data_IF_427241991767
#
_entry.id   IF_427241991767
#
_cell.length_a   1.000
_cell.length_b   1.000
_cell.length_c   1.000
_cell.angle_alpha   90.00
_cell.angle_beta   90.00
_cell.angle_gamma   90.00
#
_symmetry.space_group_name_H-M   'P 1'
#
loop_
_entity.id
_entity.type
_entity.pdbx_description
1 polymer ?
#
# COMPACT_ATOMS: atom_id res chain seq x y z
N UNK A 1 -15.38 -81.95 -12.24
CA UNK A 1 -15.89 -81.26 -10.91
C UNK A 1 -15.09 -80.11 -10.13
N UNK A 2 -14.73 -78.95 -11.06
CA UNK A 2 -13.90 -78.08 -10.67
C UNK A 2 -14.14 -77.27 -9.25
N UNK A 3 -13.40 -77.28 -8.16
CA UNK A 3 -13.47 -76.60 -7.21
C UNK A 3 -13.08 -75.30 -7.55
N UNK A 4 -13.34 -74.07 -6.89
CA UNK A 4 -12.91 -72.65 -6.86
C UNK A 4 -11.46 -72.10 -6.28
N UNK A 5 -10.51 -71.44 -7.20
CA UNK A 5 -9.49 -71.22 -6.66
C UNK A 5 -9.68 -70.20 -5.02
N UNK A 6 -9.07 -70.23 -4.15
CA UNK A 6 -8.74 -69.25 -3.13
C UNK A 6 -7.70 -67.82 -3.80
N UNK A 7 -8.51 -67.15 -3.53
CA UNK A 7 -7.90 -65.78 -4.13
C UNK A 7 -7.34 -65.00 -2.33
N UNK A 8 -5.70 -65.23 -3.01
CA UNK A 8 -5.06 -64.74 -1.54
C UNK A 8 -5.19 -63.53 -1.58
N UNK A 9 -5.76 -62.36 -0.48
CA UNK A 9 -6.00 -61.44 -0.35
C UNK A 9 -4.34 -60.52 0.01
N UNK A 10 -4.18 -59.76 -0.57
CA UNK A 10 -2.69 -58.83 -0.04
C UNK A 10 -2.89 -58.07 0.38
N UNK A 11 -2.61 -57.69 1.98
CA UNK A 11 -2.74 -56.73 2.68
C UNK A 11 -2.34 -55.21 2.12
N UNK A 12 -3.43 -54.57 2.16
CA UNK A 12 -3.31 -52.64 2.05
C UNK A 12 -2.74 -52.20 3.46
N UNK A 13 -1.33 -51.80 2.64
CA UNK A 13 -0.71 -51.18 2.92
C UNK A 13 -0.90 -49.62 3.32
N UNK A 14 -1.31 -49.20 4.48
CA UNK A 14 -1.65 -47.67 4.79
C UNK A 14 -0.27 -47.45 4.87
N UNK A 15 -0.67 -45.69 4.39
CA UNK A 15 -0.05 -44.71 5.11
C UNK A 15 1.48 -44.29 4.30
N UNK A 16 1.98 -43.49 3.58
CA UNK A 16 3.78 -42.93 3.56
C UNK A 16 2.88 -41.29 3.14
N UNK A 17 2.71 -40.17 3.92
CA UNK A 17 3.15 -39.01 3.66
C UNK A 17 2.70 -38.49 2.19
N UNK A 18 1.63 -37.34 1.69
CA UNK A 18 2.04 -36.31 0.85
C UNK A 18 3.11 -35.90 1.31
N UNK A 19 4.25 -36.04 0.01
CA UNK A 19 5.48 -35.14 0.20
C UNK A 19 5.24 -34.10 -0.09
N UNK A 20 5.83 -32.98 0.59
CA UNK A 20 5.71 -31.53 0.95
C UNK A 20 6.30 -31.28 -0.38
N UNK A 21 6.17 -30.20 -1.21
CA UNK A 21 6.35 -30.04 -2.78
C UNK A 21 8.09 -29.63 -3.37
N UNK A 22 8.90 -29.56 -1.93
CA UNK A 22 10.44 -29.13 -1.74
C UNK A 22 11.32 -30.43 -1.51
N UNK A 23 12.01 -30.55 -2.40
CA UNK A 23 13.19 -31.16 -2.71
C UNK A 23 14.59 -30.14 -2.20
N UNK A 24 15.35 -31.66 -1.27
CA UNK A 24 16.86 -30.51 -0.72
C UNK A 24 17.72 -31.58 -1.78
N UNK A 25 18.88 -30.70 -2.66
CA UNK A 25 19.54 -31.08 -3.60
C UNK A 25 20.92 -30.86 -2.48
N UNK A 26 21.84 -31.66 -3.07
CA UNK A 26 23.15 -31.35 -2.87
C UNK A 26 24.05 -30.03 -1.59
N UNK A 27 23.31 -29.12 -2.19
CA UNK A 27 23.47 -27.66 -1.82
C UNK A 27 23.18 -27.14 -0.75
N UNK A 28 22.17 -28.04 -0.14
CA UNK A 28 20.85 -27.35 1.32
C UNK A 28 20.16 -26.24 1.05
N UNK A 29 19.77 -26.43 -0.53
CA UNK A 29 18.99 -25.09 -1.11
C UNK A 29 17.83 -26.11 -0.94
N UNK A 30 16.86 -25.57 -1.09
CA UNK A 30 14.94 -25.63 -0.61
C UNK A 30 14.68 -25.34 -2.18
N UNK A 31 14.58 -26.16 -3.46
CA UNK A 31 13.92 -25.96 -4.61
C UNK A 31 12.31 -26.24 -4.30
N UNK A 32 11.50 -25.78 -5.36
CA UNK A 32 10.11 -25.87 -6.16
C UNK A 32 10.42 -26.77 -7.21
N UNK A 33 9.56 -27.91 -7.13
CA UNK A 33 9.55 -29.01 -7.97
C UNK A 33 8.69 -27.92 -9.50
N UNK A 34 9.00 -27.85 -10.29
CA UNK A 34 8.36 -27.65 -11.63
C UNK A 34 8.21 -28.33 -12.66
N UNK A 35 6.34 -29.06 -12.13
CA UNK A 35 6.46 -30.19 -13.20
C UNK A 35 5.05 -29.04 -14.43
N UNK A 36 4.65 -27.95 -13.90
CA UNK A 36 3.26 -27.35 -14.57
C UNK A 36 3.46 -25.82 -14.85
N UNK A 37 4.63 -24.84 -14.89
CA UNK A 37 4.91 -23.68 -15.02
C UNK A 37 6.27 -23.36 -15.83
N UNK A 38 5.74 -23.83 -17.42
CA UNK A 38 6.62 -23.30 -18.47
C UNK A 38 5.80 -21.96 -18.85
N UNK A 39 5.67 -20.29 -19.24
CA UNK A 39 5.23 -19.88 -19.58
C UNK A 39 6.73 -18.66 -19.74
N UNK A 40 7.18 -18.40 -20.76
CA UNK A 40 8.66 -17.57 -22.01
C UNK A 40 8.21 -16.57 -21.24
N UNK A 41 10.33 -16.62 -21.47
CA UNK A 41 10.32 -15.01 -21.30
C UNK A 41 11.02 -13.96 -20.08
N UNK A 42 10.44 -14.40 -18.86
CA UNK A 42 10.90 -13.49 -17.59
C UNK A 42 11.61 -14.39 -16.87
N UNK A 43 12.58 -14.42 -15.96
CA UNK A 43 13.25 -15.00 -15.28
C UNK A 43 12.34 -15.46 -13.98
N UNK A 44 11.72 -16.54 -13.82
CA UNK A 44 10.33 -16.98 -13.14
C UNK A 44 10.45 -17.03 -11.86
N UNK A 45 9.91 -16.38 -10.89
CA UNK A 45 10.58 -16.62 -9.62
C UNK A 45 10.13 -17.43 -8.76
N UNK A 46 9.72 -18.65 -9.51
CA UNK A 46 9.04 -19.85 -9.23
C UNK A 46 10.08 -20.97 -9.33
N UNK A 47 11.56 -20.60 -9.68
CA UNK A 47 12.12 -21.31 -10.18
C UNK A 47 14.25 -21.33 -9.64
N UNK A 48 13.67 -20.14 -8.96
CA UNK A 48 15.39 -19.72 -8.13
C UNK A 48 15.68 -20.36 -6.80
N UNK A 49 16.53 -20.74 -6.35
CA UNK A 49 17.37 -20.87 -4.73
C UNK A 49 16.37 -19.94 -4.06
N UNK A 50 15.50 -20.42 -3.41
CA UNK A 50 14.38 -19.75 -2.41
C UNK A 50 14.87 -18.58 -1.55
N UNK A 51 16.43 -18.95 -1.01
CA UNK A 51 16.89 -17.24 -0.31
C UNK A 51 17.57 -16.43 -1.30
N UNK A 52 17.67 -16.62 -2.12
CA UNK A 52 17.92 -15.82 -3.32
C UNK A 52 16.97 -15.08 -3.52
N UNK A 53 15.66 -15.55 -3.41
CA UNK A 53 14.43 -15.25 -4.25
C UNK A 53 13.95 -14.51 -2.90
N UNK A 54 14.12 -14.84 -2.19
CA UNK A 54 13.38 -14.20 -0.84
C UNK A 54 13.98 -12.76 -0.36
N UNK A 55 15.55 -12.85 -0.61
CA UNK A 55 16.77 -11.70 -0.56
C UNK A 55 15.90 -10.54 -1.59
N UNK A 56 15.88 -11.17 -2.99
CA UNK A 56 15.87 -10.32 -3.49
C UNK A 56 13.94 -9.70 -3.92
N UNK A 57 13.70 -10.08 -3.13
CA UNK A 57 12.41 -9.31 -3.04
C UNK A 57 12.10 -8.54 -1.46
N UNK A 58 12.45 -9.18 -0.66
CA UNK A 58 12.56 -8.59 0.51
C UNK A 58 13.38 -7.23 0.90
N UNK A 59 14.34 -7.34 0.18
CA UNK A 59 15.51 -5.82 0.10
C UNK A 59 14.94 -4.77 -0.33
N UNK A 60 14.14 -4.58 -1.46
CA UNK A 60 13.59 -3.11 -1.99
C UNK A 60 12.34 -2.98 -1.05
N UNK A 61 11.64 -4.00 -0.19
CA UNK A 61 10.35 -4.00 0.79
C UNK A 61 10.83 -3.23 2.01
N UNK A 62 12.45 -3.51 2.62
CA UNK A 62 12.92 -3.13 4.13
C UNK A 62 13.22 -1.97 3.28
N UNK A 63 14.05 -1.86 2.23
CA UNK A 63 14.24 -0.44 1.87
C UNK A 63 13.26 0.72 1.80
N UNK A 64 12.28 0.24 1.10
CA UNK A 64 11.17 1.25 0.82
C UNK A 64 10.48 1.49 3.02
N UNK A 65 10.72 1.02 3.29
CA UNK A 65 10.44 1.09 4.86
C UNK A 65 11.55 2.14 5.84
N UNK A 66 12.11 1.83 5.32
CA UNK A 66 13.60 3.04 5.87
C UNK A 66 13.53 4.12 5.83
N UNK A 67 13.49 3.55 3.85
CA UNK A 67 13.11 5.92 3.53
C UNK A 67 11.57 6.36 3.65
N UNK A 68 10.60 5.40 4.23
CA UNK A 68 9.42 5.98 4.50
C UNK A 68 9.75 6.65 6.34
N UNK A 69 10.26 5.80 6.89
CA UNK A 69 11.22 5.96 8.28
C UNK A 69 12.35 7.72 8.36
N UNK A 70 13.14 7.63 7.30
CA UNK A 70 13.64 9.03 7.37
C UNK A 70 13.07 10.11 6.85
N UNK A 71 11.54 9.90 5.78
CA UNK A 71 11.27 11.07 5.37
C UNK A 71 9.97 11.39 6.75
N UNK A 72 9.18 10.30 7.28
CA UNK A 72 8.89 10.84 8.35
C UNK A 72 9.44 11.47 9.38
N UNK A 73 10.72 11.54 9.68
CA UNK A 73 11.76 12.20 10.53
C UNK A 73 12.33 13.07 10.30
N UNK A 74 12.47 13.48 8.88
CA UNK A 74 12.72 14.85 8.36
C UNK A 74 11.65 15.44 8.38
N UNK A 75 10.46 15.37 7.75
CA UNK A 75 9.43 15.90 7.69
C UNK A 75 8.77 16.30 9.44
N UNK A 76 8.94 15.44 10.46
CA UNK A 76 8.54 16.60 11.45
C UNK A 76 9.86 17.28 12.56
N UNK A 77 10.64 17.03 11.42
CA UNK A 77 12.30 18.32 11.91
C UNK A 77 11.55 19.45 11.16
N UNK A 78 11.18 19.32 10.08
CA UNK A 78 11.18 20.88 9.22
C UNK A 78 10.13 21.12 9.86
N UNK A 79 8.58 20.67 10.15
CA UNK A 79 7.52 21.19 10.51
C UNK A 79 7.44 21.49 12.66
N UNK A 80 8.32 20.69 12.99
CA UNK A 80 8.77 21.33 14.51
C UNK A 80 9.47 22.14 14.38
N UNK A 81 10.42 22.51 13.79
CA UNK A 81 11.73 23.82 13.79
C UNK A 81 11.07 24.71 13.21
N UNK A 82 10.02 24.62 12.54
CA UNK A 82 10.01 26.31 11.40
C UNK A 82 8.19 26.31 11.70
N UNK A 83 7.80 25.58 11.90
CA UNK A 83 5.96 25.82 12.59
C UNK A 83 5.79 25.61 13.81
N UNK A 84 6.67 25.32 14.54
CA UNK A 84 6.56 25.25 16.12
C UNK A 84 5.52 24.15 17.09
N UNK A 85 5.64 24.05 18.06
CA UNK A 85 4.87 23.30 18.79
C UNK A 85 3.40 22.46 18.27
N UNK A 86 2.48 23.94 18.06
CA UNK A 86 1.31 23.45 17.49
C UNK A 86 1.25 23.07 16.10
N UNK A 87 2.06 23.24 15.09
CA UNK A 87 2.44 22.73 14.03
C UNK A 87 3.16 21.05 13.88
N UNK A 88 3.61 20.60 14.82
CA UNK A 88 4.18 18.93 14.86
C UNK A 88 3.23 18.64 15.55
N UNK A 89 1.95 19.08 16.63
CA UNK A 89 0.75 18.77 17.24
C UNK A 89 -0.25 18.10 16.42
N UNK A 90 -0.33 19.18 15.24
CA UNK A 90 -1.10 19.33 13.89
C UNK A 90 -1.12 18.14 12.95
N UNK A 91 0.17 17.86 12.55
CA UNK A 91 0.78 17.06 11.60
C UNK A 91 0.69 15.57 11.92
N UNK A 92 1.23 15.38 13.64
CA UNK A 92 0.74 13.99 14.40
C UNK A 92 -1.06 13.47 14.39
N UNK A 93 -1.65 15.03 15.26
CA UNK A 93 -2.96 14.65 14.89
C UNK A 93 -3.99 14.32 13.59
N UNK A 94 -3.33 14.94 12.59
CA UNK A 94 -3.96 14.55 11.39
C UNK A 94 -3.07 12.81 10.40
N UNK A 95 -2.09 12.55 11.19
CA UNK A 95 -1.29 11.56 10.99
C UNK A 95 -2.28 9.98 11.05
N UNK A 96 -2.91 10.46 12.18
CA UNK A 96 -4.27 9.27 12.42
C UNK A 96 -5.27 9.51 11.25
N UNK A 97 -6.10 10.49 11.06
CA UNK A 97 -6.92 10.61 10.13
C UNK A 97 -6.09 9.85 8.47
N UNK A 98 -5.06 10.71 8.29
CA UNK A 98 -4.33 10.03 7.03
C UNK A 98 -4.18 8.16 6.95
N UNK A 99 -3.60 8.02 8.13
CA UNK A 99 -4.11 5.98 8.26
C UNK A 99 -5.38 5.66 7.89
N UNK A 100 -6.02 6.19 8.71
CA UNK A 100 -7.54 5.73 8.22
C UNK A 100 -7.79 6.27 6.84
N UNK A 101 -7.29 6.71 6.09
CA UNK A 101 -7.53 7.05 4.71
C UNK A 101 -6.97 6.06 3.72
N UNK A 102 -5.56 5.85 4.30
CA UNK A 102 -4.76 5.08 3.60
C UNK A 102 -5.43 3.33 3.90
N UNK A 103 -5.74 2.75 4.97
CA UNK A 103 -5.83 1.60 5.12
C UNK A 103 -7.03 0.97 4.06
N UNK A 104 -7.68 2.55 3.94
CA UNK A 104 -8.79 1.94 2.73
C UNK A 104 -8.27 1.86 1.07
N UNK A 105 -7.24 2.53 1.09
CA UNK A 105 -5.98 2.12 -0.62
C UNK A 105 -5.37 1.07 -0.06
N UNK A 106 -5.25 1.00 0.82
CA UNK A 106 -4.59 -0.84 1.31
C UNK A 106 -5.65 -1.94 0.86
N UNK A 107 -6.94 -1.32 1.73
CA UNK A 107 -7.63 -2.96 1.29
C UNK A 107 -7.86 -3.09 -0.07
N UNK A 108 -7.57 -2.31 -1.48
CA UNK A 108 -7.68 -2.01 -3.23
C UNK A 108 -6.45 -3.23 -3.51
N UNK A 109 -5.28 -1.94 -2.42
CA UNK A 109 -4.24 -2.78 -2.90
C UNK A 109 -3.85 -4.34 -2.81
N UNK A 110 -4.04 -4.58 -1.62
CA UNK A 110 -3.98 -6.09 -1.28
C UNK A 110 -4.89 -6.99 -1.85
N UNK A 111 -6.03 -6.63 -2.07
CA UNK A 111 -6.97 -6.94 -2.74
C UNK A 111 -6.40 -7.45 -4.60
N UNK A 112 -6.11 -6.40 -4.59
CA UNK A 112 -5.65 -6.40 -6.42
C UNK A 112 -4.56 -7.18 -6.45
N UNK A 113 -3.42 -7.43 -5.50
CA UNK A 113 -2.24 -8.21 -5.37
C UNK A 113 -2.55 -9.74 -5.42
N UNK A 114 -3.54 -10.20 -4.42
CA UNK A 114 -3.68 -11.04 -4.60
C UNK A 114 -4.85 -11.71 -5.64
N UNK A 115 -5.78 -11.32 -6.28
CA UNK A 115 -6.36 -11.41 -7.41
C UNK A 115 -5.45 -11.61 -8.68
N UNK A 116 -4.70 -10.46 -8.63
CA UNK A 116 -4.16 -10.20 -10.13
C UNK A 116 -2.84 -11.22 -10.14
N UNK A 117 -2.35 -11.17 -8.79
CA UNK A 117 -1.25 -13.01 -8.76
C UNK A 117 -1.89 -13.64 -9.16
N UNK A 118 -2.80 -14.13 -8.64
CA UNK A 118 -3.81 -15.69 -8.61
C UNK A 118 -4.09 -15.93 -10.24
N UNK A 119 -4.78 -14.52 -10.88
CA UNK A 119 -4.96 -14.87 -12.10
C UNK A 119 -3.40 -14.95 -13.21
N UNK A 120 -2.70 -14.22 -13.11
CA UNK A 120 -1.36 -14.70 -13.14
C UNK A 120 -0.80 -16.14 -13.17
N UNK A 121 -0.84 -16.63 -12.16
CA UNK A 121 -0.38 -17.36 -11.73
C UNK A 121 -0.67 -18.90 -12.72
N UNK A 122 -2.21 -18.42 -13.05
CA UNK A 122 -3.52 -19.09 -13.78
C UNK A 122 -2.75 -19.52 -15.39
N UNK A 123 -2.01 -18.39 -15.68
CA UNK A 123 -1.29 -18.30 -17.31
C UNK A 123 -2.55 -17.19 -17.55
N UNK A 124 -3.15 -16.78 -16.75
CA UNK A 124 -4.61 -15.72 -17.73
C UNK A 124 -3.66 -14.23 -17.63
N UNK A 125 -2.81 -13.80 -18.03
CA UNK A 125 -2.21 -12.22 -17.58
C UNK A 125 -2.79 -11.24 -18.19
N UNK A 126 -3.68 -11.25 -19.27
CA UNK A 126 -4.87 -10.75 -19.45
C UNK A 126 -6.23 -10.12 -18.62
N UNK A 127 -6.27 -10.99 -17.77
CA UNK A 127 -7.58 -11.15 -17.02
C UNK A 127 -6.80 -10.16 -15.71
N UNK A 128 -5.83 -10.60 -15.34
CA UNK A 128 -4.88 -9.96 -14.37
C UNK A 128 -5.04 -8.42 -14.31
N UNK A 129 -4.46 -8.28 -15.92
CA UNK A 129 -4.92 -6.74 -16.17
C UNK A 129 -5.84 -6.09 -16.74
N UNK A 130 -7.26 -6.80 -16.84
CA UNK A 130 -8.62 -6.51 -16.62
C UNK A 130 -8.71 -5.89 -15.01
N UNK A 131 -8.53 -7.17 -14.20
CA UNK A 131 -8.57 -6.57 -13.01
C UNK A 131 -8.19 -5.32 -12.42
N UNK A 132 -6.58 -5.18 -12.43
CA UNK A 132 -6.02 -4.53 -12.49
C UNK A 132 -6.71 -2.78 -13.11
N UNK A 133 -7.38 -2.83 -14.28
CA UNK A 133 -8.26 -1.42 -14.72
C UNK A 133 -9.55 -1.35 -13.84
N UNK A 134 -10.33 -2.62 -13.18
CA UNK A 134 -11.25 -2.40 -12.29
C UNK A 134 -10.92 -1.96 -11.20
N UNK A 135 -9.66 -2.20 -10.75
CA UNK A 135 -9.53 -1.69 -9.03
C UNK A 135 -8.54 -0.12 -9.45
N UNK A 136 -8.34 0.50 -10.60
CA UNK A 136 -8.11 1.83 -10.23
C UNK A 136 -9.14 2.45 -10.77
N UNK A 137 -10.52 1.81 -11.40
CA UNK A 137 -11.09 3.02 -11.20
C UNK A 137 -12.45 2.46 -10.00
N UNK A 138 -11.86 1.23 -9.29
CA UNK A 138 -12.77 1.04 -7.19
C UNK A 138 -12.27 2.29 -6.94
N UNK A 139 -10.62 2.55 -6.90
CA UNK A 139 -9.59 2.88 -6.37
C UNK A 139 -10.21 4.59 -6.23
N UNK A 140 -10.10 4.96 -7.69
CA UNK A 140 -10.33 6.44 -7.95
C UNK A 140 -11.74 7.04 -7.52
N UNK A 141 -12.75 6.11 -8.01
CA UNK A 141 -14.21 6.20 -6.80
C UNK A 141 -14.07 5.76 -5.52
N UNK A 142 -13.29 5.47 -4.41
CA UNK A 142 -13.11 5.74 -3.31
C UNK A 142 -12.74 6.63 -2.90
N UNK A 143 -11.40 6.66 -3.26
CA UNK A 143 -10.92 8.42 -3.18
C UNK A 143 -11.52 9.23 -3.12
N UNK A 144 -12.31 9.36 -4.31
CA UNK A 144 -13.49 10.66 -3.94
C UNK A 144 -14.71 10.51 -3.80
N UNK A 145 -15.05 9.62 -2.83
CA UNK A 145 -15.80 9.58 -2.18
C UNK A 145 -14.96 10.24 -0.73
N UNK A 146 -14.03 9.46 -0.52
CA UNK A 146 -13.05 9.30 0.76
C UNK A 146 -13.10 11.29 0.78
N UNK A 147 -12.92 11.99 -0.19
CA UNK A 147 -12.29 13.17 -0.42
C UNK A 147 -13.36 14.36 0.19
N UNK A 148 -14.86 13.62 -0.34
CA UNK A 148 -15.81 14.61 -0.27
C UNK A 148 -16.16 14.87 1.15
N UNK A 149 -16.34 13.16 1.00
CA UNK A 149 -17.25 12.85 3.07
C UNK A 149 -16.06 13.66 3.83
N UNK A 150 -14.83 13.18 3.75
CA UNK A 150 -13.85 13.68 4.68
C UNK A 150 -13.59 14.97 5.24
N UNK A 151 -13.98 16.12 3.38
CA UNK A 151 -13.77 17.08 3.67
C UNK A 151 -15.15 18.15 4.30
N UNK A 152 -16.03 16.72 4.47
CA UNK A 152 -17.63 17.56 4.65
C UNK A 152 -17.22 17.35 6.30
N UNK A 153 -16.63 16.43 6.49
CA UNK A 153 -16.57 16.20 8.69
C UNK A 153 -15.00 16.72 8.92
N UNK A 154 -14.50 17.56 7.68
CA UNK A 154 -12.84 18.06 8.38
C UNK A 154 -13.04 18.73 9.95
N UNK A 155 -14.31 19.54 10.01
CA UNK A 155 -13.96 20.48 11.30
C UNK A 155 -14.60 19.48 12.39
N UNK A 156 -14.94 18.63 12.07
CA UNK A 156 -15.34 17.41 13.20
C UNK A 156 -14.64 16.34 13.65
N UNK A 157 -13.83 16.12 12.75
CA UNK A 157 -12.45 15.35 13.09
C UNK A 157 -11.57 15.71 14.42
N UNK A 158 -11.11 17.13 13.85
CA UNK A 158 -10.27 17.53 14.86
C UNK A 158 -11.36 17.95 16.02
N UNK A 159 -12.49 18.24 16.06
CA UNK A 159 -13.37 18.18 17.47
C UNK A 159 -13.54 16.99 18.33
N UNK A 160 -13.61 16.22 17.62
CA UNK A 160 -13.58 14.67 18.25
C UNK A 160 -12.28 14.89 19.11
N UNK A 161 -11.05 14.40 18.39
CA UNK A 161 -9.65 14.81 19.74
C UNK A 161 -10.04 15.68 20.47
N UNK A 162 -10.40 16.51 20.61
CA UNK A 162 -10.88 17.55 21.53
C UNK A 162 -9.37 18.64 21.43
N UNK A 163 -8.48 18.62 20.17
CA UNK A 163 -7.29 19.49 19.77
C UNK A 163 -7.36 20.85 19.96
N UNK A 164 -6.84 21.93 20.61
CA UNK A 164 -6.62 23.01 20.89
C UNK A 164 -7.02 23.94 19.73
N UNK A 165 -7.53 25.11 19.34
CA UNK A 165 -7.98 25.27 18.18
C UNK A 165 -7.12 26.31 16.82
N UNK A 166 -5.82 26.51 17.75
CA UNK A 166 -4.53 26.29 16.33
C UNK A 166 -4.28 25.61 16.04
N UNK A 167 -4.53 24.03 16.68
CA UNK A 167 -3.56 23.06 16.08
C UNK A 167 -4.86 22.40 15.20
N UNK A 168 -6.02 22.76 15.60
CA UNK A 168 -7.19 22.18 14.69
C UNK A 168 -7.28 23.16 13.76
N UNK A 169 -6.86 24.37 13.71
CA UNK A 169 -6.97 25.68 12.16
C UNK A 169 -5.41 24.56 11.16
N UNK A 170 -4.37 24.51 11.80
CA UNK A 170 -3.43 23.96 11.40
C UNK A 170 -3.99 22.35 10.43
N UNK A 171 -4.29 21.34 11.43
CA UNK A 171 -4.69 20.14 11.11
C UNK A 171 -5.75 19.78 9.87
N UNK A 172 -6.65 21.00 9.93
CA UNK A 172 -7.59 20.68 8.96
C UNK A 172 -6.79 21.23 7.85
N UNK A 173 -6.17 22.75 7.55
CA UNK A 173 -5.03 22.85 6.36
C UNK A 173 -4.74 21.81 5.68
N UNK A 174 -3.91 21.31 6.57
CA UNK A 174 -2.65 19.87 6.17
C UNK A 174 -3.95 18.76 5.89
N UNK A 175 -4.97 18.07 6.45
CA UNK A 175 -5.93 17.18 5.99
C UNK A 175 -6.28 17.41 5.32
N UNK A 176 -7.24 18.64 5.08
CA UNK A 176 -7.83 19.22 3.75
C UNK A 176 -6.92 18.79 2.44
N UNK A 177 -6.30 19.66 2.67
CA UNK A 177 -4.97 19.79 1.52
C UNK A 177 -5.28 18.22 1.08
N UNK A 178 -4.88 17.31 2.02
CA UNK A 178 -4.67 15.44 1.83
C UNK A 178 -5.65 15.14 1.42
N UNK A 179 -6.68 15.75 1.60
CA UNK A 179 -7.95 14.94 1.10
C UNK A 179 -8.32 14.84 -0.28
N UNK A 180 -8.25 16.51 -0.53
CA UNK A 180 -8.54 17.02 -2.10
C UNK A 180 -7.68 16.10 -3.04
N UNK A 181 -6.68 15.45 -2.44
CA UNK A 181 -5.17 14.64 -3.12
C UNK A 181 -5.81 13.24 -3.29
N UNK A 182 -6.43 13.03 -2.01
CA UNK A 182 -7.01 11.58 -1.79
C UNK A 182 -6.83 10.29 -2.92
N UNK A 183 -7.79 11.07 -3.87
CA UNK A 183 -8.24 9.98 -5.42
C UNK A 183 -6.17 9.66 -6.05
N UNK A 184 -5.61 10.95 -6.42
CA UNK A 184 -4.22 10.58 -6.88
C UNK A 184 -3.42 9.72 -5.44
N UNK A 185 -3.30 9.50 -4.46
CA UNK A 185 -2.55 8.56 -3.88
C UNK A 185 -3.10 7.63 -3.89
N UNK A 186 -4.42 6.84 -3.65
CA UNK A 186 -5.46 6.30 -3.92
C UNK A 186 -4.85 5.15 -5.29
N UNK A 187 -4.57 6.29 -6.16
CA UNK A 187 -4.33 5.65 -7.82
C UNK A 187 -2.61 4.93 -7.40
N UNK A 188 -2.31 5.35 -6.68
CA UNK A 188 -0.36 5.56 -6.43
C UNK A 188 -0.46 3.68 -6.15
N UNK A 189 -1.65 3.39 -5.00
CA UNK A 189 -1.30 1.95 -4.16
C UNK A 189 -1.36 1.08 -5.39
N UNK A 190 -2.93 1.35 -6.79
CA UNK A 190 -3.54 0.60 -7.39
C UNK A 190 -1.82 -0.11 -8.35
N UNK A 191 -1.05 1.48 -8.33
CA UNK A 191 0.19 1.05 -9.38
C UNK A 191 0.84 0.15 -8.50
N UNK A 192 1.68 0.15 -7.28
CA UNK A 192 2.02 -0.84 -6.62
C UNK A 192 2.01 -1.38 -6.56
N UNK A 193 0.67 -2.17 -6.39
CA UNK A 193 -0.17 -3.25 -6.30
C UNK A 193 -0.12 -4.01 -7.22
N UNK A 194 -0.05 -3.32 -8.86
CA UNK A 194 -0.49 -4.28 -10.12
C UNK A 194 0.90 -4.65 -10.47
N UNK A 195 2.26 -3.51 -10.12
CA UNK A 195 3.42 -4.43 -10.19
C UNK A 195 3.97 -5.68 -9.40
N UNK A 196 3.43 -5.19 -8.21
CA UNK A 196 3.52 -6.48 -7.17
C UNK A 196 2.97 -7.71 -7.89
N UNK A 197 1.78 -7.92 -7.96
CA UNK A 197 0.60 -8.67 -8.21
C UNK A 197 1.88 -9.24 -9.76
N UNK A 198 2.93 -8.65 -10.44
CA UNK A 198 3.23 -9.60 -11.29
C UNK A 198 4.64 -9.69 -10.71
N UNK A 199 5.22 -9.98 -9.66
CA UNK A 199 6.45 -10.47 -9.21
C UNK A 199 7.72 -9.23 -9.18
N UNK A 200 7.34 -8.15 -9.62
CA UNK A 200 7.99 -6.64 -9.87
C UNK A 200 7.87 -5.96 -8.83
N UNK A 201 8.79 -5.84 -7.83
CA UNK A 201 9.18 -5.19 -6.41
C UNK A 201 10.27 -4.08 -6.88
N UNK A 202 10.91 -4.16 -7.92
CA UNK A 202 11.83 -2.94 -8.08
C UNK A 202 11.00 -1.95 -8.99
N UNK A 203 10.49 -1.72 -9.48
CA UNK A 203 9.26 -0.68 -10.34
C UNK A 203 8.99 0.09 -9.25
N UNK A 204 8.24 -0.46 -8.25
CA UNK A 204 7.56 0.10 -6.98
C UNK A 204 8.05 1.03 -6.30
N UNK A 205 9.12 0.45 -6.30
CA UNK A 205 10.31 0.60 -5.04
C UNK A 205 11.09 2.16 -5.37
N UNK A 206 11.59 2.27 -7.13
CA UNK A 206 12.13 2.80 -7.31
C UNK A 206 11.06 4.11 -7.81
N UNK A 207 9.70 3.92 -8.09
CA UNK A 207 8.59 4.98 -8.39
C UNK A 207 8.67 6.06 -6.86
N UNK A 208 8.14 5.15 -5.30
CA UNK A 208 8.64 5.35 -4.50
C UNK A 208 9.44 6.33 -3.53
N UNK A 209 10.78 5.52 -4.51
CA UNK A 209 11.81 6.46 -3.90
C UNK A 209 12.47 7.89 -4.41
N UNK A 210 11.83 7.69 -5.47
CA UNK A 210 11.54 9.10 -6.07
C UNK A 210 10.56 9.74 -6.01
N UNK A 211 9.69 9.72 -5.44
CA UNK A 211 8.08 10.79 -4.90
C UNK A 211 8.94 10.85 -3.32
N UNK A 212 9.71 9.98 -2.93
CA UNK A 212 9.82 10.46 -1.53
C UNK A 212 11.30 11.81 -1.55
N UNK A 213 12.09 11.24 -2.02
CA UNK A 213 12.98 12.13 -2.63
C UNK A 213 12.88 13.62 -3.24
N UNK A 214 11.94 13.40 -4.01
CA UNK A 214 11.55 14.88 -4.16
C UNK A 214 10.47 15.41 -3.41
N UNK A 215 9.97 14.76 -2.66
CA UNK A 215 8.98 14.85 -1.53
C UNK A 215 9.93 15.67 -0.75
N UNK A 216 10.91 15.34 -0.37
CA UNK A 216 12.11 15.81 0.62
C UNK A 216 12.78 17.18 0.11
N UNK A 217 13.06 17.51 -1.03
CA UNK A 217 13.43 18.60 -1.57
C UNK A 217 12.66 19.72 -1.76
N UNK A 218 11.32 19.10 -2.07
CA UNK A 218 9.98 19.94 -2.60
C UNK A 218 9.45 20.82 -0.79
N UNK A 219 9.40 20.17 0.27
CA UNK A 219 9.08 20.27 1.23
C UNK A 219 9.57 21.39 2.02
N UNK A 220 11.31 21.72 2.44
CA UNK A 220 11.58 23.21 2.54
C UNK A 220 11.35 24.04 1.63
N UNK A 221 11.30 23.83 0.36
CA UNK A 221 11.35 24.75 -0.33
C UNK A 221 9.35 25.25 -0.34
N UNK A 222 8.82 24.49 -0.33
CA UNK A 222 6.94 25.14 -0.30
C UNK A 222 6.58 25.83 1.15
N UNK A 223 7.60 24.66 2.65
CA UNK A 223 7.16 25.46 3.54
C UNK A 223 7.53 26.80 3.84
N UNK A 224 9.14 26.77 3.26
CA UNK A 224 9.73 27.86 3.72
C UNK A 224 9.33 28.88 2.47
N UNK A 225 9.06 28.97 1.42
CA UNK A 225 8.81 29.61 0.19
C UNK A 225 10.53 30.14 -0.17
N UNK A 226 11.05 28.97 -0.35
CA UNK A 226 12.30 29.50 -1.07
C UNK A 226 12.35 29.21 -2.24
N UNK A 227 13.17 29.92 -3.11
CA UNK A 227 13.58 29.99 -4.49
C UNK A 227 12.28 30.66 -5.20
N UNK A 228 11.89 32.04 -4.41
CA UNK A 228 10.61 32.74 -4.58
C UNK A 228 9.71 32.16 -4.62
N UNK A 229 9.16 31.06 -4.45
CA UNK A 229 7.86 30.32 -3.84
C UNK A 229 7.10 31.15 -2.53
N UNK A 230 5.87 31.17 -2.79
CA UNK A 230 5.00 32.07 -1.13
C UNK A 230 5.09 30.53 -0.08
N UNK A 231 5.25 31.39 1.12
CA UNK A 231 5.35 31.05 2.12
C UNK A 231 3.96 29.82 2.29
N UNK A 232 4.05 28.48 2.33
CA UNK A 232 2.52 27.53 2.60
C UNK A 232 2.60 27.12 3.74
N UNK A 233 3.82 27.15 4.36
CA UNK A 233 3.96 26.80 5.80
C UNK A 233 3.70 25.23 6.06
N UNK A 234 2.33 24.48 6.55
CA UNK A 234 1.78 23.38 6.82
C UNK A 234 1.14 22.83 5.98
N UNK A 235 0.58 24.01 4.69
CA UNK A 235 -0.29 23.49 3.42
C UNK A 235 0.72 22.94 2.59
N UNK A 236 2.42 23.67 2.54
CA UNK A 236 3.00 23.04 1.42
C UNK A 236 3.80 21.95 1.75
N UNK A 237 3.69 20.54 3.00
CA UNK A 237 3.95 19.86 3.03
C UNK A 237 3.20 19.32 2.44
N UNK A 238 1.83 19.06 2.70
CA UNK A 238 0.54 18.56 2.12
C UNK A 238 0.48 18.43 0.39
N UNK A 239 0.96 19.92 -0.13
CA UNK A 239 1.13 19.56 -1.47
C UNK A 239 2.38 19.32 -2.15
N UNK A 240 3.24 19.04 -1.42
CA UNK A 240 4.52 18.67 -2.12
C UNK A 240 4.46 16.87 -2.03
N UNK A 241 3.85 16.35 -0.93
CA UNK A 241 3.35 14.75 -1.10
C UNK A 241 2.25 14.93 -2.01
N UNK A 242 1.57 15.52 -2.31
CA UNK A 242 0.32 15.35 -3.19
C UNK A 242 1.06 15.47 -4.81
N UNK A 243 1.72 16.37 -4.87
CA UNK A 243 2.23 16.74 -6.10
C UNK A 243 3.46 15.60 -6.52
N UNK A 244 4.06 15.41 -5.61
CA UNK A 244 4.98 13.93 -5.91
C UNK A 244 4.02 12.29 -5.90
N UNK A 245 3.36 12.42 -5.29
CA UNK A 245 2.50 11.16 -5.32
C UNK A 245 1.50 10.81 -6.80
N UNK A 246 1.06 11.90 -6.83
CA UNK A 246 0.59 11.94 -8.24
C UNK A 246 1.66 12.04 -9.41
N UNK A 247 2.97 12.69 -9.41
CA UNK A 247 3.59 12.35 -10.59
C UNK A 247 3.27 11.09 -10.82
N UNK A 248 4.32 10.34 -9.58
CA UNK A 248 4.67 9.14 -9.88
C UNK A 248 3.33 8.22 -10.09
N UNK A 249 2.21 8.43 -9.58
CA UNK A 249 0.90 8.30 -10.31
C UNK A 249 0.71 8.05 -11.47
N UNK A 250 1.12 8.93 -11.95
CA UNK A 250 0.82 9.01 -13.68
C UNK A 250 2.18 8.46 -14.47
N UNK A 251 3.01 8.45 -13.95
CA UNK A 251 4.47 7.96 -14.67
C UNK A 251 4.16 6.30 -14.48
N UNK A 252 3.47 6.21 -12.86
CA UNK A 252 3.33 4.48 -13.02
C UNK A 252 2.39 3.73 -14.19
N UNK A 253 1.07 4.61 -13.88
CA UNK A 253 0.12 3.81 -14.96
C UNK A 253 0.51 4.40 -16.27
N UNK A 254 1.43 4.60 -16.82
CA UNK A 254 2.32 5.08 -18.18
C UNK A 254 2.65 3.74 -18.45
N UNK A 255 3.19 3.56 -17.28
CA UNK A 255 4.21 2.06 -17.39
C UNK A 255 3.53 0.80 -17.34
N UNK A 256 2.38 0.88 -16.44
CA UNK A 256 1.46 -0.21 -16.49
C UNK A 256 0.58 -0.40 -17.76
N UNK A 257 0.51 0.49 -18.42
CA UNK A 257 -0.28 0.87 -20.31
C UNK A 257 0.82 0.21 -20.93
N UNK A 258 1.77 0.67 -20.93
CA UNK A 258 3.09 0.35 -21.93
C UNK A 258 3.54 -1.80 -21.85
N UNK A 259 3.43 -1.58 -20.30
CA UNK A 259 3.86 -3.26 -20.16
C UNK A 259 2.52 -3.85 -20.26
N UNK A 260 1.19 -3.45 -20.83
CA UNK A 260 -0.17 -4.14 -21.49
C UNK A 260 -0.36 -4.70 -19.68
N UNK A 261 -0.38 -4.21 -18.51
CA UNK A 261 -0.83 -5.03 -17.43
C UNK A 261 -1.89 -4.20 -16.51
N UNK A 262 -2.53 -2.91 -17.65
CA UNK A 262 -3.66 -2.82 -17.52
C UNK A 262 -4.43 -2.92 -18.42
N UNK A 263 -5.75 -3.05 -18.45
CA UNK A 263 -6.86 -3.14 -19.92
C UNK A 263 -7.85 -2.55 -19.20
N UNK A 264 -8.57 -1.16 -19.61
CA UNK A 264 -9.54 -0.89 -19.18
C UNK A 264 -11.16 -1.34 -20.12
N UNK A 265 -11.90 -0.95 -19.34
CA UNK A 265 -13.70 -1.05 -19.89
C UNK A 265 -14.19 -0.88 -19.02
N UNK A 266 -15.62 -1.15 -19.10
CA UNK A 266 -16.65 -1.16 -18.07
C UNK A 266 -16.14 -2.17 -16.68
N UNK A 267 -16.26 -1.26 -15.99
CA UNK A 267 -15.98 -1.51 -14.40
C UNK A 267 -16.87 -3.37 -14.38
N UNK A 268 -15.98 -3.68 -13.66
CA UNK A 268 -17.17 -5.04 -13.88
C UNK A 268 -17.40 -5.53 -12.08
N UNK A 269 -18.49 -5.58 -11.70
CA UNK A 269 -18.74 -5.40 -10.12
C UNK A 269 -18.28 -6.75 -9.49
N UNK A 270 -18.21 -7.75 -10.06
CA UNK A 270 -17.56 -9.24 -9.62
C UNK A 270 -16.34 -8.81 -9.41
N UNK A 271 -15.75 -8.28 -10.29
CA UNK A 271 -14.15 -8.20 -9.90
C UNK A 271 -13.72 -7.53 -8.67
N UNK A 272 -13.94 -6.20 -8.79
CA UNK A 272 -14.64 -5.66 -7.58
C UNK A 272 -14.43 -5.87 -6.25
N UNK A 273 -16.03 -7.01 -6.46
CA UNK A 273 -16.37 -7.21 -4.77
C UNK A 273 -15.33 -8.48 -4.30
N UNK A 274 -14.62 -9.19 -5.70
CA UNK A 274 -13.57 -10.05 -5.06
C UNK A 274 -12.46 -9.52 -4.53
N UNK A 275 -12.07 -8.30 -5.22
CA UNK A 275 -10.73 -7.41 -4.61
C UNK A 275 -11.31 -7.31 -3.33
N UNK A 276 -12.41 -6.16 -2.81
CA UNK A 276 -12.46 -5.66 -1.66
C UNK A 276 -12.71 -7.16 -0.42
N UNK A 277 -13.75 -8.13 -0.88
CA UNK A 277 -13.38 -9.38 -0.19
C UNK A 277 -11.98 -10.01 0.81
N UNK A 278 -10.95 -9.76 -0.47
CA UNK A 278 -9.59 -10.23 -0.02
C UNK A 278 -8.98 -9.05 0.95
N UNK A 279 -9.14 -7.41 0.15
CA UNK A 279 -8.70 -6.62 0.86
C UNK A 279 -9.21 -6.18 3.00
N UNK A 280 -10.46 -6.20 2.85
CA UNK A 280 -11.58 -6.15 3.69
C UNK A 280 -10.97 -6.06 4.77
N UNK A 281 -10.06 -6.98 5.49
CA UNK A 281 -9.73 -7.51 6.52
C UNK A 281 -8.72 -6.66 6.73
N UNK A 282 -7.82 -6.22 5.71
CA UNK A 282 -6.60 -5.50 6.40
C UNK A 282 -6.96 -4.18 6.17
N UNK A 283 -8.17 -3.65 5.97
CA UNK A 283 -8.70 -2.26 5.97
C UNK A 283 -9.05 -2.55 7.87
N UNK A 284 -9.85 -3.19 8.37
CA UNK A 284 -10.56 -3.31 9.40
C UNK A 284 -9.01 -3.17 10.56
N UNK A 285 -7.91 -3.94 10.13
CA UNK A 285 -6.50 -3.57 10.96
C UNK A 285 -6.24 -1.90 10.89
N UNK A 286 -6.34 -1.56 9.91
CA UNK A 286 -6.10 0.14 9.66
C UNK A 286 -7.03 1.21 10.47
N UNK A 287 -8.38 0.89 10.41
CA UNK A 287 -9.55 1.33 11.06
C UNK A 287 -9.52 1.46 12.70
N UNK A 288 -9.09 -0.05 13.43
CA UNK A 288 -8.59 -0.40 14.80
C UNK A 288 -7.38 0.51 14.90
N UNK A 289 -6.43 0.39 14.60
CA UNK A 289 -5.09 1.45 14.61
C UNK A 289 -5.85 3.18 14.79
N UNK A 290 -6.68 3.57 13.65
CA UNK A 290 -6.12 4.81 13.92
C UNK A 290 -7.36 5.13 14.90
N UNK A 291 -8.38 4.04 15.56
CA UNK A 291 -9.48 4.57 16.45
C UNK A 291 -8.44 4.37 17.80
N UNK A 292 -7.64 3.70 17.84
CA UNK A 292 -6.93 3.18 19.26
C UNK A 292 -6.51 5.10 19.43
N UNK A 293 -5.58 5.32 18.43
CA UNK A 293 -5.11 6.53 18.62
C UNK A 293 -5.56 7.55 18.37
N UNK A 294 -6.91 8.32 18.10
CA UNK A 294 -7.69 8.79 18.35
C UNK A 294 -8.15 8.59 20.41
N UNK A 295 -8.25 7.31 20.46
CA UNK A 295 -8.73 7.57 21.92
C UNK A 295 -7.32 7.85 22.53
N UNK A 296 -6.21 7.85 22.57
CA UNK A 296 -4.93 8.16 23.18
C UNK A 296 -4.45 9.49 23.10
N UNK A 297 -4.60 10.11 21.91
CA UNK A 297 -4.87 11.36 21.92
C UNK A 297 -5.47 12.43 22.72
N UNK A 298 -6.76 11.95 22.53
CA UNK A 298 -7.71 12.78 23.44
C UNK A 298 -7.59 12.72 25.17
N UNK A 299 -7.02 10.81 25.42
CA UNK A 299 -6.34 10.94 26.65
C UNK A 299 -5.13 11.87 27.01
N UNK A 300 -4.29 11.92 25.91
CA UNK A 300 -2.59 13.13 25.86
C UNK A 300 -3.03 14.61 25.88
N UNK A 301 -4.37 15.13 25.10
CA UNK A 301 -4.89 16.43 25.14
C UNK A 301 -4.76 17.35 26.53
N UNK A 302 -5.69 16.79 27.06
CA UNK A 302 -5.44 17.35 28.72
C UNK A 302 -4.35 17.40 29.46
N UNK A 303 -2.99 17.20 28.81
CA UNK A 303 -1.55 17.37 29.14
C UNK A 303 -0.75 18.25 28.35
N UNK A 304 -1.92 19.13 27.87
CA UNK A 304 -1.04 20.01 26.86
C UNK A 304 -0.21 19.68 25.56
N UNK A 305 -0.39 20.78 24.67
CA UNK A 305 0.48 20.51 23.42
C UNK A 305 2.00 19.84 23.49
N UNK A 306 2.99 20.23 24.36
CA UNK A 306 4.06 19.41 24.20
C UNK A 306 3.53 17.69 24.10
N UNK A 307 2.83 17.28 25.52
CA UNK A 307 2.62 15.83 25.18
C UNK A 307 1.53 14.93 24.28
N UNK A 308 1.03 16.31 23.47
CA UNK A 308 0.81 15.46 22.27
C UNK A 308 1.42 15.53 21.16
N UNK A 309 2.93 15.80 21.70
CA UNK A 309 3.79 16.22 20.45
C UNK A 309 5.13 15.19 20.50
N UNK A 310 5.03 14.87 22.02
CA UNK A 310 6.26 13.95 22.07
C UNK A 310 5.83 12.47 21.87
#
# INVERSE_FOLDING_TARGET
MAAPEETTARPLEHDSAAALPFETHDTGALYVTGEHIAVAGERSLATGPLGSTILRVATPAVASMLLMTVFASVDAFWVGTRIGSAGLAAVTAAVFWIWLIVSIAEMVSVGLTAVAARRRGEGRPAEAARVAGDALALTLALGAAVAVLGLAILPRLFALMGTPPDVTLLGARYLGTYLIGAPLIFGFFVVDAAFRAAGDTRTPFLLLSTSVVATLVLDPVLILGLLGAPTLGIRGAAIATLATRGIVFVIGLVLLRRRAMIRFGAPRAHAMKSILRVGLPTATTGVAFALIYVVITRIATPFGTPALAA
#
